data_IF_792738292285
#
_entry.id   IF_792738292285
#
_cell.length_a   1.000
_cell.length_b   1.000
_cell.length_c   1.000
_cell.angle_alpha   90.00
_cell.angle_beta   90.00
_cell.angle_gamma   90.00
#
_symmetry.space_group_name_H-M   'P 1'
#
loop_
_entity.id
_entity.type
_entity.pdbx_description
1 polymer ?
#
# COMPACT_ATOMS: atom_id res chain seq x y z
N UNK A 1 -0.86 -23.81 -52.59
CA UNK A 1 -0.97 -23.05 -51.36
C UNK A 1 -2.87 -23.49 -51.24
N UNK A 2 -3.10 -23.86 -49.68
CA UNK A 2 -4.19 -23.87 -49.47
C UNK A 2 -5.06 -22.77 -48.79
N UNK A 3 -6.42 -23.24 -49.02
CA UNK A 3 -7.74 -21.82 -48.36
C UNK A 3 -7.24 -21.72 -47.39
N UNK A 4 -6.98 -22.68 -46.25
CA UNK A 4 -6.78 -22.63 -44.64
C UNK A 4 -5.55 -21.66 -44.55
N UNK A 5 -4.80 -21.35 -45.46
CA UNK A 5 -3.35 -20.66 -45.73
C UNK A 5 -3.63 -19.29 -45.68
N UNK A 6 -4.78 -18.67 -46.96
CA UNK A 6 -5.41 -17.57 -47.38
C UNK A 6 -6.29 -17.15 -45.97
N UNK A 7 -7.32 -18.18 -45.36
CA UNK A 7 -8.20 -17.22 -44.57
C UNK A 7 -6.70 -17.15 -43.14
N UNK A 8 -5.97 -17.53 -42.74
CA UNK A 8 -5.10 -17.08 -41.63
C UNK A 8 -4.39 -15.81 -42.20
N UNK A 9 -3.81 -15.68 -43.85
CA UNK A 9 -3.53 -14.71 -43.98
C UNK A 9 -4.36 -13.33 -43.94
N UNK A 10 -5.45 -13.50 -44.30
CA UNK A 10 -6.49 -12.23 -44.36
C UNK A 10 -6.81 -11.97 -43.05
N UNK A 11 -7.16 -13.16 -41.57
CA UNK A 11 -7.10 -12.75 -40.35
C UNK A 11 -6.20 -12.37 -39.59
N UNK A 12 -4.86 -12.06 -40.35
CA UNK A 12 -3.96 -11.12 -40.04
C UNK A 12 -3.80 -10.12 -40.35
N UNK A 13 -4.55 -9.35 -41.41
CA UNK A 13 -4.54 -8.11 -42.31
C UNK A 13 -6.06 -7.42 -41.31
N UNK A 14 -6.45 -7.82 -39.89
CA UNK A 14 -7.13 -7.05 -39.62
C UNK A 14 -7.07 -6.91 -37.73
N UNK A 15 -5.50 -7.07 -37.63
CA UNK A 15 -5.27 -7.19 -36.13
C UNK A 15 -5.45 -5.19 -35.71
N UNK A 16 -6.45 -4.46 -35.32
CA UNK A 16 -6.36 -3.18 -34.96
C UNK A 16 -4.99 -3.42 -34.55
N UNK A 17 -4.13 -2.19 -34.70
CA UNK A 17 -2.76 -1.40 -34.20
C UNK A 17 -3.18 -1.69 -32.69
N UNK A 18 -2.51 -2.99 -32.04
CA UNK A 18 -2.34 -2.95 -30.93
C UNK A 18 -1.47 -2.06 -30.32
N UNK A 19 -2.00 -1.05 -29.25
CA UNK A 19 -1.60 0.33 -28.53
C UNK A 19 -0.66 -0.51 -27.61
N UNK A 20 0.83 -0.73 -27.61
CA UNK A 20 1.18 -2.28 -26.51
C UNK A 20 2.12 -1.11 -25.49
N UNK A 21 1.89 0.17 -25.85
CA UNK A 21 2.34 1.25 -24.96
C UNK A 21 1.31 2.40 -24.41
N UNK A 22 1.20 2.19 -23.22
CA UNK A 22 0.55 3.36 -22.18
C UNK A 22 1.20 4.22 -21.93
N UNK A 23 0.85 5.80 -22.21
CA UNK A 23 1.77 6.77 -22.03
C UNK A 23 0.46 7.57 -21.12
N UNK A 24 1.60 7.90 -19.41
CA UNK A 24 0.80 8.83 -18.39
C UNK A 24 1.16 10.30 -18.83
N UNK A 25 0.61 11.14 -19.20
CA UNK A 25 0.77 12.34 -19.40
C UNK A 25 -0.20 13.13 -17.74
N UNK A 26 1.10 13.81 -17.33
CA UNK A 26 0.66 14.66 -15.75
C UNK A 26 1.10 16.16 -16.12
N UNK A 27 0.09 17.21 -16.13
CA UNK A 27 0.53 18.36 -16.38
C UNK A 27 0.87 19.58 -15.03
N UNK A 28 0.68 18.74 -14.01
CA UNK A 28 1.37 18.74 -12.80
C UNK A 28 1.08 18.03 -11.52
N UNK A 29 2.16 18.17 -10.34
CA UNK A 29 2.12 17.52 -9.50
C UNK A 29 2.58 18.45 -8.00
N UNK A 30 1.94 18.62 -7.30
CA UNK A 30 2.23 19.27 -5.73
C UNK A 30 2.32 18.26 -5.09
N UNK A 31 3.02 18.18 -4.69
CA UNK A 31 3.24 17.48 -2.98
C UNK A 31 4.18 18.36 -1.89
N UNK A 32 2.74 18.22 -1.39
CA UNK A 32 3.32 19.30 -0.16
C UNK A 32 4.48 18.47 1.23
N UNK A 33 4.23 17.40 1.60
CA UNK A 33 4.89 16.72 2.24
C UNK A 33 5.00 14.92 1.86
N UNK A 34 6.43 14.65 1.71
CA UNK A 34 6.59 13.10 1.82
C UNK A 34 6.90 12.52 3.28
N UNK A 35 6.34 11.66 3.54
CA UNK A 35 6.97 11.44 4.91
C UNK A 35 7.33 9.77 5.07
N UNK A 36 6.97 9.24 6.29
CA UNK A 36 7.89 7.76 6.61
C UNK A 36 7.43 6.76 5.44
N UNK A 37 8.08 6.41 5.69
CA UNK A 37 8.00 4.92 4.32
C UNK A 37 7.21 5.23 3.13
N UNK A 38 7.59 6.32 2.48
CA UNK A 38 6.23 6.69 1.29
C UNK A 38 7.37 7.15 0.34
N UNK A 39 6.23 6.49 -0.99
CA UNK A 39 7.15 7.26 -2.35
C UNK A 39 6.35 7.78 -3.29
N UNK A 40 7.01 8.79 -3.93
CA UNK A 40 6.61 9.25 -4.74
C UNK A 40 7.29 8.85 -6.28
N UNK A 41 6.87 8.46 -7.30
CA UNK A 41 7.47 7.94 -8.35
C UNK A 41 7.06 8.09 -9.89
N UNK A 42 7.39 8.31 -11.15
CA UNK A 42 7.21 9.05 -12.01
C UNK A 42 7.85 8.21 -12.99
N UNK A 43 7.24 7.30 -13.99
CA UNK A 43 7.53 6.25 -14.60
C UNK A 43 7.67 5.16 -14.18
N UNK A 44 7.34 3.88 -14.81
CA UNK A 44 7.34 2.57 -14.56
C UNK A 44 8.09 1.86 -13.59
N UNK A 45 7.43 1.23 -12.76
CA UNK A 45 8.00 0.87 -11.81
C UNK A 45 7.62 -0.81 -11.46
N UNK A 46 8.55 -2.43 -11.52
CA UNK A 46 8.01 -3.27 -11.28
C UNK A 46 7.40 -3.91 -9.89
N UNK A 47 8.27 -3.72 -9.23
CA UNK A 47 7.91 -3.75 -7.30
C UNK A 47 7.97 -2.60 -6.52
N UNK A 48 7.21 -2.31 -5.50
CA UNK A 48 7.09 -1.52 -4.73
C UNK A 48 6.76 -2.04 -3.34
N UNK A 49 7.44 -2.55 -2.47
CA UNK A 49 7.42 -2.75 -0.82
C UNK A 49 7.92 -1.52 0.13
N UNK A 50 6.71 -0.99 0.49
CA UNK A 50 6.30 -0.06 1.80
C UNK A 50 6.03 -0.86 2.80
N UNK A 51 6.78 -0.54 4.22
CA UNK A 51 6.43 -0.86 5.40
C UNK A 51 6.72 0.11 6.28
N UNK A 52 6.01 0.35 7.56
CA UNK A 52 5.88 1.15 8.79
C UNK A 52 5.47 0.69 9.68
N UNK A 53 6.14 0.63 10.84
CA UNK A 53 6.00 0.22 11.98
C UNK A 53 6.09 1.49 13.13
N UNK A 54 5.00 2.05 13.36
CA UNK A 54 5.64 3.32 14.59
C UNK A 54 4.68 3.14 15.73
N UNK A 55 5.57 3.36 16.82
CA UNK A 55 4.77 3.20 18.35
C UNK A 55 4.76 4.87 18.72
N UNK A 56 3.74 6.00 19.19
CA UNK A 56 4.08 7.19 19.45
C UNK A 56 3.48 6.47 21.59
N UNK A 57 4.14 6.93 21.95
CA UNK A 57 3.76 7.16 23.56
C UNK A 57 4.11 8.44 24.00
N UNK A 58 2.60 8.81 24.67
CA UNK A 58 2.93 10.34 24.84
C UNK A 58 2.43 10.08 27.29
N UNK A 59 3.91 10.47 27.85
CA UNK A 59 3.69 9.86 29.29
C UNK A 59 3.71 11.43 29.65
N UNK A 60 2.71 10.89 31.07
CA UNK A 60 2.83 11.89 32.22
C UNK A 60 3.94 11.93 33.43
N UNK A 61 4.64 10.65 33.13
CA UNK A 61 6.23 10.70 33.89
C UNK A 61 7.09 10.80 33.04
N UNK A 62 8.48 10.88 33.45
CA UNK A 62 9.65 10.82 32.86
C UNK A 62 10.23 9.62 32.32
N UNK A 63 10.51 9.87 31.18
CA UNK A 63 11.40 8.79 30.35
C UNK A 63 12.37 7.72 31.52
N UNK A 64 13.33 8.76 32.26
CA UNK A 64 14.18 7.72 32.89
C UNK A 64 13.57 6.98 34.11
N UNK A 65 12.38 7.08 34.66
CA UNK A 65 11.68 6.57 35.64
C UNK A 65 10.62 5.61 34.58
N UNK A 66 9.74 5.79 33.75
CA UNK A 66 8.83 5.12 32.95
C UNK A 66 9.12 3.63 32.38
N UNK A 67 10.94 3.89 32.08
CA UNK A 67 11.45 2.82 31.19
C UNK A 67 11.01 2.60 29.56
N UNK A 68 11.61 1.57 29.03
CA UNK A 68 11.48 1.67 27.51
C UNK A 68 10.03 0.74 27.23
N UNK A 69 9.68 1.58 25.93
CA UNK A 69 8.03 1.02 25.41
C UNK A 69 8.82 -0.07 24.21
N UNK A 70 8.36 -1.08 24.12
CA UNK A 70 8.76 -2.16 23.13
C UNK A 70 7.46 -2.97 22.12
N UNK A 71 7.97 -3.11 21.01
CA UNK A 71 6.70 -3.18 19.87
C UNK A 71 6.51 -4.55 20.57
N UNK A 72 6.76 -5.68 20.60
CA UNK A 72 6.98 -6.63 21.38
C UNK A 72 4.94 -7.01 22.24
N UNK A 73 5.29 -5.83 23.09
CA UNK A 73 4.06 -5.71 24.35
C UNK A 73 2.47 -5.28 23.49
N UNK A 74 2.70 -4.59 21.87
CA UNK A 74 2.02 -4.61 21.41
C UNK A 74 0.95 -5.68 20.04
N UNK A 75 0.34 -6.59 20.09
CA UNK A 75 -0.28 -7.66 19.11
C UNK A 75 -0.21 -7.39 17.54
N UNK A 76 -0.81 -5.59 17.82
CA UNK A 76 -0.95 -5.23 16.20
C UNK A 76 0.50 -5.23 15.48
N UNK A 77 1.78 -5.25 16.61
CA UNK A 77 2.66 -5.30 15.87
C UNK A 77 3.23 -6.57 15.38
N UNK A 78 2.36 -7.87 15.53
CA UNK A 78 2.92 -9.27 15.36
C UNK A 78 1.98 -9.98 14.68
N UNK A 79 0.60 -9.34 14.87
CA UNK A 79 -0.92 -10.16 13.92
C UNK A 79 -0.32 -10.14 12.60
N UNK A 80 -0.43 -11.24 11.69
CA UNK A 80 -0.68 -11.78 10.16
C UNK A 80 -1.17 -10.27 9.95
N UNK A 81 -0.82 -9.93 8.47
CA UNK A 81 -1.37 -8.58 7.48
C UNK A 81 -2.45 -10.03 7.10
N UNK A 82 -3.28 -9.07 6.98
CA UNK A 82 -4.84 -9.35 5.97
C UNK A 82 -4.56 -9.91 4.42
N UNK A 83 -4.71 -11.43 4.22
CA UNK A 83 -4.53 -11.10 2.65
C UNK A 83 -5.56 -11.48 2.31
N UNK A 84 -5.68 -10.80 0.80
CA UNK A 84 -7.13 -10.58 -0.31
C UNK A 84 -6.56 -12.23 -0.46
N UNK A 85 -7.71 -13.30 -0.33
CA UNK A 85 -7.69 -14.35 -0.88
C UNK A 85 -8.15 -13.92 -2.03
N UNK A 86 -7.64 -14.55 -2.77
CA UNK A 86 -8.22 -14.13 -4.54
C UNK A 86 -9.67 -14.80 -4.59
N UNK A 87 -10.58 -14.09 -5.33
CA UNK A 87 -12.07 -14.70 -5.28
C UNK A 87 -11.69 -15.48 -6.26
N UNK A 88 -10.67 -15.75 -7.36
CA UNK A 88 -10.77 -16.72 -8.28
C UNK A 88 -10.92 -17.96 -7.60
N UNK A 89 -11.87 -18.25 -7.85
CA UNK A 89 -12.19 -20.27 -7.57
C UNK A 89 -11.48 -20.94 -7.69
N UNK A 90 -10.80 -21.95 -6.44
CA UNK A 90 -9.63 -22.97 -7.15
C UNK A 90 -10.65 -24.25 -7.82
N UNK A 91 -11.44 -23.83 -8.13
CA UNK A 91 -12.65 -24.76 -9.11
C UNK A 91 -12.57 -24.36 -10.48
N UNK A 92 -12.08 -23.11 -11.03
CA UNK A 92 -12.36 -22.15 -12.39
C UNK A 92 -11.23 -23.43 -12.86
N UNK A 93 -11.85 -23.94 -14.09
CA UNK A 93 -10.39 -24.77 -15.17
C UNK A 93 -9.75 -24.43 -16.11
N UNK A 94 -10.24 -22.88 -16.16
CA UNK A 94 -9.64 -22.43 -17.26
C UNK A 94 -9.25 -20.83 -16.62
N UNK A 95 -8.27 -20.30 -16.72
CA UNK A 95 -8.23 -18.82 -16.53
C UNK A 95 -8.51 -17.56 -17.08
N UNK A 96 -9.36 -17.36 -16.65
CA UNK A 96 -10.28 -15.87 -17.55
C UNK A 96 -9.15 -14.93 -18.39
N UNK A 97 -8.96 -15.23 -19.30
CA UNK A 97 -7.66 -14.28 -20.13
C UNK A 97 -8.34 -12.67 -20.30
N UNK A 98 -8.28 -11.77 -20.09
CA UNK A 98 -9.11 -10.74 -20.32
C UNK A 98 -7.62 -9.82 -20.87
N UNK A 99 -7.82 -9.71 -22.31
CA UNK A 99 -7.26 -8.78 -23.57
C UNK A 99 -8.13 -7.66 -23.28
N UNK A 100 -7.04 -6.26 -22.50
CA UNK A 100 -7.81 -5.27 -22.87
C UNK A 100 -7.06 -4.72 -24.24
N UNK A 101 -7.48 -3.92 -25.13
CA UNK A 101 -6.94 -2.98 -25.89
C UNK A 101 -7.59 -1.41 -25.50
N UNK A 102 -6.51 -0.69 -25.72
CA UNK A 102 -6.72 0.69 -25.32
C UNK A 102 -6.53 1.46 -26.66
N UNK A 103 -7.96 1.63 -27.18
CA UNK A 103 -8.03 2.41 -28.31
C UNK A 103 -7.53 3.91 -28.78
N UNK A 104 -7.39 4.69 -26.57
CA UNK A 104 -6.28 5.54 -26.80
C UNK A 104 -5.68 5.48 -25.70
N UNK A 105 -4.56 5.21 -25.90
CA UNK A 105 -3.26 4.43 -24.71
C UNK A 105 -2.76 5.70 -24.03
N UNK A 106 -3.27 7.26 -24.13
CA UNK A 106 -2.57 8.08 -23.29
C UNK A 106 -3.89 8.95 -21.98
N UNK A 107 -3.32 8.29 -21.38
CA UNK A 107 -3.73 8.66 -19.88
C UNK A 107 -3.63 10.18 -19.75
N UNK A 108 -4.21 10.85 -19.74
CA UNK A 108 -3.89 12.84 -19.43
C UNK A 108 -4.42 13.02 -17.64
N UNK A 109 -3.91 13.40 -16.98
CA UNK A 109 -3.82 14.26 -15.78
C UNK A 109 -3.81 15.53 -16.00
N UNK A 110 -4.56 16.30 -15.58
CA UNK A 110 -4.37 17.89 -15.45
C UNK A 110 -3.34 17.90 -13.93
N UNK A 111 -3.96 18.40 -12.84
CA UNK A 111 -2.67 18.66 -11.77
C UNK A 111 -3.51 17.74 -10.60
N UNK A 112 -2.08 17.12 -9.89
CA UNK A 112 -2.33 16.12 -9.14
C UNK A 112 -1.81 16.93 -7.64
N UNK A 113 -2.72 17.43 -6.71
CA UNK A 113 -2.24 18.76 -5.45
C UNK A 113 -2.87 17.35 -4.61
N UNK A 114 -1.55 17.26 -3.54
CA UNK A 114 -1.45 16.41 -2.11
C UNK A 114 -0.81 17.09 -0.95
N UNK A 115 -1.55 16.73 -0.05
CA UNK A 115 -1.37 17.77 0.98
C UNK A 115 -0.25 16.87 1.58
N UNK A 116 -0.12 15.42 1.33
CA UNK A 116 1.24 14.48 2.44
C UNK A 116 0.66 12.65 1.87
N UNK A 117 1.99 12.36 1.25
CA UNK A 117 1.81 11.06 1.16
C UNK A 117 3.28 10.73 2.22
N UNK A 118 2.41 9.89 3.27
CA UNK A 118 2.91 9.73 4.39
C UNK A 118 2.14 7.90 4.91
N UNK A 119 3.40 7.29 5.86
CA UNK A 119 2.89 6.05 6.31
C UNK A 119 2.47 4.88 5.09
N UNK A 120 3.79 4.13 4.60
CA UNK A 120 3.51 3.15 3.96
C UNK A 120 2.60 3.68 2.97
N UNK A 121 2.56 5.07 2.53
CA UNK A 121 1.99 5.67 1.13
C UNK A 121 3.05 5.38 -0.13
N UNK A 122 2.12 5.44 -1.16
CA UNK A 122 2.64 5.62 -2.80
C UNK A 122 2.03 6.38 -3.62
N UNK A 123 2.78 7.82 -4.24
CA UNK A 123 1.93 7.99 -5.52
C UNK A 123 3.11 7.25 -6.98
N UNK A 124 2.23 6.95 -7.32
CA UNK A 124 2.84 6.26 -8.83
C UNK A 124 1.79 7.16 -9.58
N UNK A 125 3.00 7.46 -11.11
CA UNK A 125 2.22 7.95 -12.63
C UNK A 125 3.18 7.13 -13.72
N UNK A 126 2.44 6.31 -13.76
CA UNK A 126 3.31 5.51 -14.80
C UNK A 126 2.65 3.50 -14.20
N UNK A 127 3.18 2.70 -14.58
CA UNK A 127 2.82 1.49 -14.63
C UNK A 127 3.24 1.11 -13.22
N UNK A 128 2.57 0.57 -12.50
CA UNK A 128 2.76 -0.72 -11.51
C UNK A 128 2.74 -1.94 -11.49
N UNK A 129 3.38 -3.03 -11.29
CA UNK A 129 2.70 -4.38 -11.56
C UNK A 129 2.82 -5.16 -10.48
N UNK A 130 3.31 -4.70 -8.89
CA UNK A 130 3.41 -4.91 -7.88
C UNK A 130 3.59 -3.95 -6.40
N UNK A 131 2.69 -4.19 -6.11
CA UNK A 131 2.70 -2.78 -5.09
C UNK A 131 2.04 -3.49 -3.59
N UNK A 132 2.49 -3.23 -2.61
CA UNK A 132 2.33 -3.70 -1.10
C UNK A 132 3.19 -2.06 -0.71
N UNK A 133 1.68 -1.75 0.50
CA UNK A 133 1.85 -1.06 1.61
C UNK A 133 1.37 -1.83 2.65
N UNK A 134 2.04 -1.62 3.64
CA UNK A 134 1.62 -2.08 4.76
C UNK A 134 1.93 -1.35 5.96
N UNK A 135 1.12 -0.26 7.21
CA UNK A 135 1.53 0.49 8.18
C UNK A 135 0.98 -0.15 9.21
N UNK A 136 1.68 -0.15 10.53
CA UNK A 136 0.98 -0.14 11.74
C UNK A 136 1.22 0.73 12.75
N UNK A 137 0.45 1.03 13.09
CA UNK A 137 0.02 2.54 14.06
C UNK A 137 -0.42 1.88 15.46
N UNK A 138 0.54 2.42 16.36
CA UNK A 138 -0.04 2.71 18.05
C UNK A 138 0.34 3.99 18.64
N UNK A 139 -0.88 4.91 18.77
CA UNK A 139 -0.62 5.71 19.85
C UNK A 139 -0.97 5.77 21.09
N UNK A 140 -0.18 5.58 21.87
CA UNK A 140 -0.88 5.78 23.21
C UNK A 140 -0.20 6.46 24.38
N UNK A 141 -1.42 6.83 25.18
CA UNK A 141 -1.43 7.94 26.45
C UNK A 141 -0.86 7.15 27.70
N UNK A 142 0.31 7.05 28.43
CA UNK A 142 0.01 7.14 29.98
C UNK A 142 0.27 8.05 30.94
N UNK A 143 -0.49 7.74 31.28
CA UNK A 143 -1.15 8.74 33.05
C UNK A 143 -0.57 8.23 34.21
N UNK A 144 -0.22 9.34 34.56
CA UNK A 144 0.19 8.67 36.36
C UNK A 144 -1.19 8.11 36.86
N UNK A 145 -1.08 6.97 37.49
CA UNK A 145 -1.97 6.15 37.99
C UNK A 145 -1.83 6.69 39.61
N UNK A 146 -2.30 7.37 40.47
CA UNK A 146 -2.35 7.50 42.00
C UNK A 146 -2.04 6.67 42.61
N UNK A 147 -0.94 6.17 43.45
CA UNK A 147 -0.64 4.97 43.68
C UNK A 147 -1.65 4.61 44.79
N UNK A 148 -1.88 4.19 44.65
CA UNK A 148 -3.13 3.62 46.02
C UNK A 148 -2.63 3.89 47.48
N UNK A 149 -3.16 4.83 48.21
CA UNK A 149 -2.62 4.92 49.32
C UNK A 149 -2.89 3.66 50.23
N UNK A 150 -1.71 2.99 50.80
CA UNK A 150 -1.66 2.03 51.61
C UNK A 150 -3.14 1.95 53.24
N UNK A 151 -3.94 1.73 52.56
CA UNK A 151 -5.31 1.50 53.38
C UNK A 151 -4.29 0.94 55.20
N UNK A 152 -4.93 1.81 56.02
CA UNK A 152 -4.15 1.37 57.48
C UNK A 152 -4.55 -0.09 57.76
N UNK A 153 -5.68 -0.62 57.00
CA UNK A 153 -6.35 -1.79 57.60
C UNK A 153 -5.37 -2.94 56.81
N UNK A 154 -4.31 -3.05 56.98
CA UNK A 154 -3.40 -4.00 56.47
C UNK A 154 -2.75 -4.69 57.89
N UNK A 155 -3.41 -4.59 58.56
CA UNK A 155 -2.94 -5.26 60.02
C UNK A 155 -4.33 -6.82 60.22
N UNK A 156 -3.44 -7.75 59.95
CA UNK A 156 -3.82 -9.03 60.38
C UNK A 156 -4.01 -10.24 59.20
N UNK A 157 -3.45 -11.36 58.93
CA UNK A 157 -3.39 -12.25 58.98
C UNK A 157 -2.13 -13.03 58.76
#
# INVERSE_FOLDING_TARGET
MNLKTLEKLETLETQPDDFPVRTSEVGGIYVNTVGTASVVQIGDRAEVNASLRALAVQRASDHLISGNVYFESYDIFDRDTPTMNTLINELDTEPDYVRTTNCLPTISVGCIEIIAVSSAALLLVGNGLKMKGEARVKHVRQFSVPTPVPTIYDSGA
#
